data_IF_310593359249
#
_entry.id   IF_310593359249
#
_cell.length_a   1.000
_cell.length_b   1.000
_cell.length_c   1.000
_cell.angle_alpha   90.00
_cell.angle_beta   90.00
_cell.angle_gamma   90.00
#
_symmetry.space_group_name_H-M   'P 1'
#
loop_
_entity.id
_entity.type
_entity.pdbx_description
1 polymer ?
#
# COMPACT_ATOMS: atom_id res chain seq x y z
N UNK A 1 30.68 23.65 52.75
CA UNK A 1 31.05 23.12 51.60
C UNK A 1 31.77 23.59 50.45
N UNK A 2 32.30 23.85 50.18
CA UNK A 2 33.06 24.09 48.86
C UNK A 2 31.82 23.63 47.39
N UNK A 3 31.32 24.52 46.30
CA UNK A 3 30.88 23.52 45.30
C UNK A 3 31.88 22.75 44.37
N UNK A 4 30.81 21.52 44.61
CA UNK A 4 32.03 20.74 43.95
C UNK A 4 32.00 21.20 42.60
N UNK A 5 33.26 21.30 41.57
CA UNK A 5 33.33 21.92 40.05
C UNK A 5 32.80 20.55 39.63
N UNK A 6 31.96 21.35 39.18
CA UNK A 6 31.17 20.16 37.91
C UNK A 6 32.32 20.10 36.78
N UNK A 7 33.07 18.89 37.00
CA UNK A 7 33.47 18.39 35.80
C UNK A 7 32.85 18.05 34.70
N UNK A 8 33.42 19.02 33.43
CA UNK A 8 33.03 18.76 31.77
C UNK A 8 32.13 17.32 31.65
N UNK A 9 31.13 17.43 31.76
CA UNK A 9 30.14 16.28 31.52
C UNK A 9 30.34 15.86 30.01
N UNK A 10 30.69 16.60 28.91
CA UNK A 10 30.59 16.64 27.57
C UNK A 10 32.51 16.57 27.15
N UNK A 11 32.51 15.32 26.28
CA UNK A 11 33.85 15.90 25.55
C UNK A 11 33.63 16.24 24.34
N UNK A 12 33.95 16.99 23.53
CA UNK A 12 33.94 17.68 22.32
C UNK A 12 34.77 17.53 21.06
N UNK A 13 34.58 16.95 19.80
CA UNK A 13 35.29 17.29 18.60
C UNK A 13 35.47 18.46 18.18
N UNK A 14 36.20 19.31 17.91
CA UNK A 14 36.52 20.52 17.25
C UNK A 14 36.23 20.01 15.54
N UNK A 15 35.33 20.23 14.51
CA UNK A 15 34.91 20.19 13.23
C UNK A 15 36.09 21.40 12.49
N UNK A 16 36.05 21.38 11.44
CA UNK A 16 36.60 21.75 10.56
C UNK A 16 36.48 23.45 10.05
N UNK A 17 35.10 23.70 10.78
CA UNK A 17 34.02 24.60 10.55
C UNK A 17 34.40 25.53 11.85
N UNK A 18 35.10 25.15 12.61
CA UNK A 18 35.17 25.97 13.59
C UNK A 18 34.29 25.52 15.22
N UNK A 19 32.87 24.57 14.55
CA UNK A 19 32.65 24.01 14.98
C UNK A 19 32.57 22.92 16.21
N UNK A 20 31.81 22.63 17.03
CA UNK A 20 31.48 21.40 17.80
C UNK A 20 30.83 19.87 17.79
N UNK A 21 31.37 18.70 17.74
CA UNK A 21 30.99 17.67 17.75
C UNK A 21 30.39 17.15 18.69
N UNK A 22 29.86 16.76 19.47
CA UNK A 22 29.27 15.89 21.38
C UNK A 22 29.68 14.39 20.72
N UNK A 23 30.60 13.71 21.47
CA UNK A 23 31.18 12.58 20.90
C UNK A 23 31.03 11.74 22.43
N UNK A 24 31.10 12.54 23.78
CA UNK A 24 30.68 11.72 25.19
C UNK A 24 30.35 12.34 25.81
N UNK A 25 29.70 11.43 26.74
CA UNK A 25 29.01 12.35 28.60
C UNK A 25 29.29 11.37 29.25
N UNK A 26 29.86 11.82 30.41
CA UNK A 26 30.19 11.13 31.69
C UNK A 26 29.13 11.32 32.65
N UNK A 27 28.47 12.66 32.74
CA UNK A 27 27.37 13.04 33.73
C UNK A 27 26.57 12.18 33.96
N UNK A 28 25.40 12.50 35.05
CA UNK A 28 24.45 11.71 35.61
C UNK A 28 23.38 11.32 34.60
N UNK A 29 22.65 10.10 34.89
CA UNK A 29 22.08 9.41 33.25
C UNK A 29 20.59 9.61 33.35
N UNK A 30 20.63 10.87 34.34
CA UNK A 30 19.09 11.53 34.21
C UNK A 30 18.08 11.74 32.72
N UNK A 31 18.27 13.20 33.30
CA UNK A 31 17.69 14.66 32.17
C UNK A 31 18.75 15.42 32.14
N UNK A 32 19.29 15.12 30.75
CA UNK A 32 20.54 15.89 30.34
C UNK A 32 20.27 17.32 28.73
N UNK A 33 20.66 18.18 28.94
CA UNK A 33 20.49 19.48 28.47
C UNK A 33 22.25 19.51 27.53
N UNK A 34 22.08 19.44 25.98
CA UNK A 34 23.16 19.83 24.85
C UNK A 34 23.91 21.17 25.01
N UNK A 35 24.19 21.62 25.63
CA UNK A 35 24.81 22.53 25.66
C UNK A 35 25.11 23.35 24.30
N UNK A 36 24.52 24.44 24.03
CA UNK A 36 24.12 25.29 22.70
C UNK A 36 25.89 25.88 22.26
N UNK A 37 26.60 26.38 23.25
CA UNK A 37 28.29 26.28 22.79
C UNK A 37 28.67 26.21 23.95
N UNK A 38 30.32 25.74 23.75
CA UNK A 38 31.15 25.42 25.09
C UNK A 38 32.39 26.42 24.14
N UNK A 39 33.14 26.94 25.12
CA UNK A 39 34.44 27.98 24.65
C UNK A 39 33.97 29.06 23.64
N UNK A 40 32.88 29.25 23.34
CA UNK A 40 32.77 30.03 22.48
C UNK A 40 32.12 29.63 21.19
N UNK A 41 32.76 28.44 21.09
CA UNK A 41 32.25 27.95 19.67
C UNK A 41 31.14 26.98 20.06
N UNK A 42 29.90 26.74 18.57
CA UNK A 42 28.30 26.15 18.82
C UNK A 42 28.60 24.80 18.66
N UNK A 43 28.02 24.16 19.19
CA UNK A 43 27.78 22.56 19.56
C UNK A 43 26.76 22.07 18.23
N UNK A 44 27.01 21.50 16.91
CA UNK A 44 26.27 21.40 15.83
C UNK A 44 25.85 20.05 15.63
N UNK A 45 26.90 18.94 16.00
CA UNK A 45 26.49 17.67 16.04
C UNK A 45 26.31 16.81 17.34
N UNK A 46 26.18 16.00 17.18
CA UNK A 46 25.91 14.65 18.50
C UNK A 46 25.86 13.29 17.70
N UNK A 47 27.35 12.65 18.00
CA UNK A 47 27.50 11.44 17.18
C UNK A 47 28.20 10.17 18.61
N UNK A 48 27.38 9.35 18.82
CA UNK A 48 27.73 7.63 19.55
C UNK A 48 27.62 8.05 20.69
N UNK A 49 26.89 9.75 21.23
CA UNK A 49 27.25 9.86 22.62
C UNK A 49 26.64 9.18 24.15
N UNK A 50 25.60 8.70 23.44
CA UNK A 50 24.79 7.92 24.69
C UNK A 50 24.33 6.48 24.34
N UNK A 51 24.44 6.35 23.16
CA UNK A 51 24.40 5.10 21.66
C UNK A 51 25.79 4.21 22.02
N UNK A 52 26.04 3.20 23.26
CA UNK A 52 26.91 2.21 22.35
C UNK A 52 26.48 0.90 22.97
N UNK A 53 27.49 -0.34 22.72
CA UNK A 53 26.88 -1.69 22.93
C UNK A 53 26.19 -1.92 24.53
N UNK A 54 26.09 -0.83 25.39
CA UNK A 54 25.45 -0.88 26.52
C UNK A 54 24.61 0.03 26.48
N UNK A 55 24.45 1.00 25.89
CA UNK A 55 23.18 2.36 26.07
C UNK A 55 23.58 3.01 27.41
N UNK A 56 22.67 4.04 27.95
CA UNK A 56 23.13 4.90 28.75
C UNK A 56 21.32 4.98 29.48
N UNK A 57 21.69 3.73 30.46
CA UNK A 57 20.26 2.86 30.96
C UNK A 57 19.63 3.75 31.61
N UNK A 58 20.03 4.68 31.99
CA UNK A 58 19.41 5.30 33.06
C UNK A 58 19.14 7.32 32.73
N UNK A 59 19.47 7.50 31.50
CA UNK A 59 19.16 8.51 30.79
C UNK A 59 17.66 8.52 30.16
N UNK A 60 16.99 9.45 31.02
CA UNK A 60 15.25 9.77 31.17
C UNK A 60 14.71 11.02 30.45
N UNK A 61 15.48 11.65 30.07
CA UNK A 61 15.27 12.83 29.11
C UNK A 61 16.50 13.63 28.35
N UNK A 62 16.57 14.05 27.05
CA UNK A 62 17.53 15.08 26.76
C UNK A 62 16.52 16.00 26.23
N UNK A 63 17.65 17.43 26.06
CA UNK A 63 17.28 18.53 25.54
C UNK A 63 18.28 18.72 24.57
N UNK A 64 18.15 19.31 22.96
CA UNK A 64 18.80 19.34 21.97
C UNK A 64 18.53 20.56 21.48
N UNK A 65 19.63 21.13 22.05
CA UNK A 65 19.28 23.08 21.04
C UNK A 65 19.45 22.97 19.76
N UNK A 66 18.77 24.35 19.75
CA UNK A 66 18.51 25.05 18.07
C UNK A 66 19.57 25.18 17.59
N UNK A 67 20.93 25.05 18.18
CA UNK A 67 22.35 25.15 17.62
C UNK A 67 22.99 24.10 16.80
N UNK A 68 21.97 22.78 17.48
CA UNK A 68 22.25 21.63 16.29
C UNK A 68 21.46 21.41 15.76
N UNK A 69 22.68 21.03 14.38
CA UNK A 69 22.25 20.32 13.19
C UNK A 69 21.93 19.11 12.51
N UNK A 70 22.54 18.48 12.87
CA UNK A 70 22.84 16.70 12.98
C UNK A 70 22.61 16.26 14.22
N UNK A 71 22.11 15.15 14.82
CA UNK A 71 21.84 13.91 15.09
C UNK A 71 22.79 12.86 14.34
N UNK A 72 23.81 12.35 14.87
CA UNK A 72 24.64 11.69 14.01
C UNK A 72 24.63 10.34 14.09
N UNK A 73 24.78 9.10 13.77
CA UNK A 73 24.95 7.48 13.95
C UNK A 73 25.14 7.34 15.44
N UNK A 74 23.82 6.22 15.50
CA UNK A 74 23.23 6.15 17.20
C UNK A 74 23.43 6.69 18.72
N UNK A 75 23.75 7.86 18.33
CA UNK A 75 23.58 9.18 19.21
C UNK A 75 23.02 8.85 20.78
N UNK A 76 21.74 7.89 20.22
CA UNK A 76 20.98 7.39 21.56
C UNK A 76 20.83 6.25 21.49
N UNK A 77 21.45 5.01 20.51
CA UNK A 77 20.76 4.01 20.48
C UNK A 77 20.73 2.97 21.91
N UNK A 78 19.60 2.50 22.17
CA UNK A 78 19.38 1.88 23.29
C UNK A 78 19.33 2.28 24.37
N UNK A 79 18.82 3.87 24.58
CA UNK A 79 18.69 4.91 25.41
C UNK A 79 17.49 3.99 26.13
N UNK A 80 17.21 3.13 27.22
CA UNK A 80 16.12 2.46 27.08
C UNK A 80 14.97 3.38 28.13
N UNK A 81 16.04 3.36 29.01
CA UNK A 81 14.97 4.61 29.81
C UNK A 81 14.96 5.76 29.01
N UNK A 82 14.82 6.29 28.19
CA UNK A 82 14.32 7.03 27.64
C UNK A 82 12.98 7.62 27.39
N UNK A 83 12.62 8.65 28.16
CA UNK A 83 10.73 8.76 28.02
C UNK A 83 10.55 10.03 27.53
N UNK A 84 11.83 11.18 27.30
CA UNK A 84 11.19 12.75 26.87
C UNK A 84 12.70 12.74 26.14
N UNK A 85 12.15 13.62 24.83
CA UNK A 85 13.06 14.02 23.79
C UNK A 85 12.65 15.17 23.08
N UNK A 86 13.39 16.63 23.63
CA UNK A 86 13.47 17.94 23.05
C UNK A 86 13.82 17.87 22.22
N UNK A 87 13.93 17.75 20.12
CA UNK A 87 15.05 18.09 19.26
C UNK A 87 14.42 20.31 18.64
N UNK A 88 15.82 20.44 18.50
CA UNK A 88 16.09 21.94 18.60
C UNK A 88 15.55 21.53 17.08
N UNK A 89 14.57 23.15 16.64
CA UNK A 89 14.16 23.53 15.58
C UNK A 89 15.33 23.66 14.12
N UNK A 90 16.56 23.62 14.49
CA UNK A 90 17.75 23.97 13.40
C UNK A 90 18.01 22.26 13.06
N UNK A 91 17.88 21.08 13.63
CA UNK A 91 18.12 19.71 13.09
C UNK A 91 17.61 19.61 11.76
N UNK A 92 18.64 18.90 10.73
CA UNK A 92 17.88 18.84 9.49
C UNK A 92 18.58 17.26 8.89
N UNK A 93 19.06 16.77 10.05
CA UNK A 93 19.09 15.43 9.72
C UNK A 93 19.36 14.14 11.01
N UNK A 94 18.36 13.08 10.67
CA UNK A 94 18.38 12.45 12.10
C UNK A 94 19.24 11.01 11.76
N UNK A 95 20.21 10.76 12.17
CA UNK A 95 21.38 9.61 12.05
C UNK A 95 21.13 7.95 11.69
N UNK A 96 21.71 7.11 10.97
CA UNK A 96 21.21 5.79 11.41
C UNK A 96 21.14 5.46 12.63
N UNK A 97 20.44 4.37 13.40
CA UNK A 97 20.09 3.63 14.54
C UNK A 97 19.86 5.77 15.89
N UNK A 98 19.93 6.45 15.44
CA UNK A 98 20.13 7.79 15.96
C UNK A 98 18.68 7.66 17.20
N UNK A 99 18.10 6.98 18.06
CA UNK A 99 16.97 6.43 18.59
C UNK A 99 16.53 4.96 18.32
N UNK A 100 17.24 4.67 17.78
CA UNK A 100 17.17 2.57 17.75
C UNK A 100 16.81 2.36 19.20
N UNK A 101 15.85 1.65 19.49
CA UNK A 101 16.51 0.71 21.02
C UNK A 101 15.46 1.59 21.86
N UNK A 102 15.37 2.79 22.08
CA UNK A 102 14.81 3.05 23.00
C UNK A 102 13.26 2.93 22.99
N UNK A 103 13.23 2.16 23.74
CA UNK A 103 12.06 1.20 24.63
C UNK A 103 10.87 1.90 25.10
N UNK A 104 11.43 2.84 26.02
CA UNK A 104 10.44 3.64 26.63
C UNK A 104 9.97 5.38 26.27
N UNK A 105 10.40 5.20 25.01
CA UNK A 105 9.87 6.46 23.93
C UNK A 105 8.89 6.29 24.11
N UNK A 106 7.65 7.65 24.57
CA UNK A 106 6.21 7.52 24.01
C UNK A 106 5.73 7.96 23.01
N UNK A 107 6.59 9.22 22.88
CA UNK A 107 6.20 10.30 21.45
C UNK A 107 7.52 10.90 21.17
N UNK A 108 8.24 10.89 20.36
CA UNK A 108 8.64 12.09 19.34
C UNK A 108 8.51 12.91 18.65
N UNK A 109 8.99 14.05 18.84
CA UNK A 109 8.38 15.52 17.55
C UNK A 109 9.53 15.70 16.83
N UNK A 110 9.61 15.56 15.33
CA UNK A 110 10.44 15.56 14.40
C UNK A 110 10.13 16.73 13.88
N UNK A 111 11.25 17.96 13.98
CA UNK A 111 10.86 19.26 13.90
C UNK A 111 10.74 19.11 12.10
N UNK A 112 9.72 20.35 11.88
CA UNK A 112 10.05 20.34 10.12
C UNK A 112 11.18 21.40 9.32
N UNK A 113 12.09 21.21 9.93
CA UNK A 113 13.68 21.60 9.69
C UNK A 113 13.97 20.45 8.97
N UNK A 114 13.62 19.23 9.78
CA UNK A 114 14.55 18.10 9.49
C UNK A 114 13.87 17.32 7.90
N UNK A 115 15.01 17.48 7.12
CA UNK A 115 14.89 16.76 5.68
C UNK A 115 15.45 15.49 5.37
N UNK A 116 16.17 14.69 6.21
CA UNK A 116 16.37 13.36 5.86
C UNK A 116 16.70 12.44 7.23
N UNK A 117 16.19 10.83 7.33
CA UNK A 117 16.29 10.62 8.38
C UNK A 117 16.76 9.22 8.06
N UNK A 118 17.83 8.63 8.63
CA UNK A 118 18.68 7.33 8.74
C UNK A 118 18.27 6.02 8.66
N UNK A 119 18.61 4.90 8.33
CA UNK A 119 17.87 3.94 8.69
C UNK A 119 17.51 3.52 9.82
N UNK A 120 16.59 2.43 10.44
CA UNK A 120 16.42 2.19 11.63
C UNK A 120 16.72 3.38 12.76
N UNK A 121 16.43 4.62 12.60
CA UNK A 121 16.54 5.92 13.27
C UNK A 121 15.71 5.76 14.33
N UNK A 122 14.60 5.21 14.54
CA UNK A 122 13.72 4.81 15.74
C UNK A 122 13.28 3.30 15.64
N UNK A 123 13.74 2.38 15.09
CA UNK A 123 13.58 0.52 15.30
C UNK A 123 13.53 0.35 16.82
N UNK A 124 12.86 -0.81 16.97
CA UNK A 124 12.33 -1.05 18.44
C UNK A 124 11.86 -0.14 19.44
N UNK A 125 11.54 1.13 18.94
CA UNK A 125 11.02 2.11 19.98
C UNK A 125 9.37 1.64 21.05
N UNK A 126 9.54 0.35 21.14
CA UNK A 126 8.20 -0.44 21.48
C UNK A 126 7.45 0.39 22.20
N UNK A 127 8.01 1.29 22.67
CA UNK A 127 6.31 2.32 23.73
C UNK A 127 5.89 3.35 22.96
N UNK A 128 6.85 4.00 21.63
CA UNK A 128 5.71 4.80 20.74
C UNK A 128 4.74 4.47 19.75
N UNK A 129 3.80 5.66 20.59
CA UNK A 129 2.51 5.47 19.98
C UNK A 129 1.76 6.30 19.05
N UNK A 130 2.46 7.48 18.60
CA UNK A 130 2.35 8.15 17.62
C UNK A 130 3.49 8.42 17.04
N UNK A 131 3.65 8.78 15.26
CA UNK A 131 4.81 9.35 14.85
C UNK A 131 4.14 9.90 13.78
N UNK A 132 4.98 11.23 13.37
CA UNK A 132 4.72 12.33 12.46
C UNK A 132 5.76 12.87 11.58
N UNK A 133 5.99 12.19 10.17
CA UNK A 133 6.90 12.55 9.32
C UNK A 133 6.73 13.64 8.93
N UNK A 134 7.30 15.05 9.02
CA UNK A 134 7.39 16.40 7.74
C UNK A 134 7.21 16.23 6.69
N UNK A 135 6.59 16.72 6.23
CA UNK A 135 6.70 16.87 4.93
C UNK A 135 8.33 17.72 4.00
N UNK A 136 8.87 18.62 5.24
CA UNK A 136 10.34 18.51 4.57
C UNK A 136 11.00 17.23 4.60
N UNK A 137 10.48 16.34 4.68
CA UNK A 137 11.37 15.19 4.64
C UNK A 137 11.47 14.14 3.62
N UNK A 138 12.10 14.34 2.94
CA UNK A 138 12.17 13.84 1.45
C UNK A 138 12.64 12.03 1.61
N UNK A 139 13.60 11.94 2.19
CA UNK A 139 14.90 10.86 2.19
C UNK A 139 14.14 10.37 3.51
N UNK A 140 13.87 8.86 3.78
CA UNK A 140 13.80 8.16 4.85
C UNK A 140 14.53 6.60 4.79
N UNK A 141 15.29 6.40 5.70
CA UNK A 141 16.26 4.94 5.51
C UNK A 141 15.34 4.17 5.78
N UNK A 142 15.29 2.84 4.85
CA UNK A 142 14.69 1.70 5.28
C UNK A 142 14.52 1.59 6.80
N UNK A 143 13.72 0.68 7.57
CA UNK A 143 13.01 -0.14 8.86
C UNK A 143 13.19 1.62 9.94
N UNK A 144 12.87 2.36 9.40
CA UNK A 144 12.47 3.67 10.20
C UNK A 144 12.15 3.95 11.60
N UNK A 145 10.50 2.73 11.53
CA UNK A 145 9.98 2.12 12.71
C UNK A 145 9.83 0.81 12.87
N UNK A 146 10.41 0.22 12.46
CA UNK A 146 10.15 -1.46 12.25
C UNK A 146 10.61 -1.82 14.18
N UNK A 147 9.23 -2.46 14.63
CA UNK A 147 9.28 -3.30 15.61
C UNK A 147 8.63 -1.93 16.47
N UNK A 148 8.43 -0.89 15.64
CA UNK A 148 7.81 0.00 16.89
C UNK A 148 6.27 -0.88 17.48
N UNK A 149 6.35 -1.62 18.66
CA UNK A 149 4.78 -2.75 18.81
C UNK A 149 4.01 -2.01 19.09
N UNK A 150 3.73 -0.56 19.92
CA UNK A 150 2.65 0.04 20.21
C UNK A 150 2.25 1.16 19.26
N UNK A 151 3.16 1.26 18.77
CA UNK A 151 2.34 2.21 17.22
C UNK A 151 1.19 2.46 16.80
N UNK A 152 -0.02 2.91 17.09
CA UNK A 152 -1.20 2.95 16.44
C UNK A 152 -1.51 3.89 15.88
N UNK A 153 -0.74 4.62 15.22
CA UNK A 153 -0.67 5.81 14.43
C UNK A 153 -0.07 6.61 13.66
N UNK A 154 0.32 6.57 12.93
CA UNK A 154 1.44 7.54 11.68
C UNK A 154 0.58 8.48 11.00
N UNK A 155 1.60 9.60 10.79
CA UNK A 155 1.38 10.60 9.38
C UNK A 155 2.60 10.64 8.68
N UNK A 156 2.57 10.30 7.35
CA UNK A 156 3.42 10.60 6.22
C UNK A 156 3.72 11.31 5.61
N UNK A 157 4.87 12.22 5.82
CA UNK A 157 4.82 13.92 5.25
C UNK A 157 4.85 13.58 3.20
N UNK A 158 3.69 14.57 2.60
CA UNK A 158 4.25 13.89 1.29
C UNK A 158 4.82 14.55 0.38
N UNK A 159 6.13 14.61 0.70
CA UNK A 159 7.67 14.35 0.10
C UNK A 159 8.15 13.30 0.90
N UNK A 160 8.14 12.18 0.96
CA UNK A 160 8.19 10.86 0.85
C UNK A 160 8.36 10.19 -0.01
N UNK A 161 9.14 9.72 -0.77
CA UNK A 161 8.97 9.12 -2.21
C UNK A 161 8.84 7.58 -2.36
N UNK A 162 9.95 6.65 -1.42
CA UNK A 162 10.09 5.58 -1.02
C UNK A 162 9.42 5.19 0.52
N UNK A 163 8.71 3.81 0.51
CA UNK A 163 8.61 3.13 2.37
C UNK A 163 9.06 2.05 1.82
N UNK A 164 10.40 1.54 2.31
CA UNK A 164 10.95 0.01 2.46
C UNK A 164 11.04 -0.25 3.88
N UNK A 165 10.38 -1.27 4.45
CA UNK A 165 10.71 -2.42 5.66
C UNK A 165 10.10 -1.10 6.83
N UNK A 166 9.73 0.14 6.57
CA UNK A 166 9.58 1.88 7.51
C UNK A 166 8.91 0.71 8.98
N UNK A 167 7.59 0.34 8.67
CA UNK A 167 6.64 -0.05 9.34
C UNK A 167 6.56 -1.62 10.03
N UNK A 168 7.15 -2.24 9.72
CA UNK A 168 7.21 -3.79 9.53
C UNK A 168 7.57 -4.01 11.03
N UNK A 169 6.66 -4.90 11.48
CA UNK A 169 6.36 -5.33 12.98
C UNK A 169 5.50 -4.49 13.67
N UNK A 170 5.13 -3.17 12.98
CA UNK A 170 4.10 -1.87 13.85
C UNK A 170 3.08 -2.66 14.08
N UNK A 171 3.08 -3.76 15.49
CA UNK A 171 1.48 -4.78 15.54
C UNK A 171 0.34 -3.97 15.57
N UNK A 172 0.22 -2.69 16.21
CA UNK A 172 -0.77 -1.63 16.92
C UNK A 172 -1.05 -0.95 15.91
N UNK A 173 -0.58 -0.87 15.08
CA UNK A 173 -1.20 -0.07 13.20
C UNK A 173 -2.29 -0.17 12.88
N UNK A 174 -3.37 0.51 13.19
CA UNK A 174 -4.47 0.36 12.75
C UNK A 174 -5.04 0.44 11.46
N UNK A 175 -4.66 2.06 10.94
CA UNK A 175 -5.02 2.28 9.80
C UNK A 175 -3.56 3.02 8.85
N UNK A 176 -3.22 3.22 7.59
CA UNK A 176 -2.12 4.02 7.28
C UNK A 176 -2.71 4.85 5.86
N UNK A 177 -2.71 6.08 5.80
CA UNK A 177 -2.61 6.65 3.91
C UNK A 177 -1.04 6.56 3.83
N UNK A 178 -0.74 6.29 2.56
CA UNK A 178 0.45 6.42 1.86
C UNK A 178 0.18 7.53 0.53
N UNK A 179 0.51 8.43 1.16
CA UNK A 179 0.21 9.77 0.10
C UNK A 179 0.54 9.39 -0.94
N UNK A 180 0.47 10.44 -2.70
CA UNK A 180 0.38 10.48 -3.62
C UNK A 180 1.90 10.79 -4.17
N UNK A 181 2.85 11.42 -3.55
CA UNK A 181 4.67 11.59 -3.35
C UNK A 181 4.93 9.94 -3.60
N UNK A 182 4.51 8.98 -2.75
CA UNK A 182 5.51 7.75 -2.62
C UNK A 182 4.87 6.73 -4.01
N UNK A 183 6.21 6.23 -4.50
CA UNK A 183 6.00 5.70 -5.63
C UNK A 183 6.47 4.23 -5.52
N UNK A 184 7.08 3.40 -4.55
CA UNK A 184 7.18 2.54 -4.25
C UNK A 184 7.15 2.40 -2.92
N UNK A 185 6.33 1.25 -2.50
CA UNK A 185 6.21 0.45 -1.08
C UNK A 185 6.81 -1.23 -1.53
N UNK A 186 7.62 -1.45 -0.53
CA UNK A 186 8.52 -2.85 -0.47
C UNK A 186 8.07 -2.95 1.34
N UNK A 187 7.78 -4.55 1.38
CA UNK A 187 8.05 -5.18 2.78
C UNK A 187 7.35 -3.84 3.94
N UNK A 188 6.65 -3.04 3.55
CA UNK A 188 6.56 -1.74 4.42
C UNK A 188 5.72 -1.96 5.40
N UNK A 189 4.89 -2.93 5.93
CA UNK A 189 3.99 -2.96 6.56
C UNK A 189 4.02 -4.48 7.21
N UNK A 190 5.28 -5.09 6.64
CA UNK A 190 4.86 -6.77 7.50
C UNK A 190 4.48 -6.66 8.41
N UNK A 191 3.98 -7.94 8.76
CA UNK A 191 3.55 -8.39 10.25
C UNK A 191 2.74 -6.90 11.35
N UNK A 192 2.07 -6.04 10.43
CA UNK A 192 1.00 -5.03 11.11
C UNK A 192 -0.06 -5.81 11.37
N UNK A 193 -0.14 -6.35 12.35
CA UNK A 193 -1.26 -7.49 12.48
C UNK A 193 -2.78 -7.08 13.03
N UNK A 194 -2.95 -5.53 13.23
CA UNK A 194 -3.88 -4.43 13.68
C UNK A 194 -4.72 -4.17 12.84
N UNK A 195 -3.48 -3.95 11.44
CA UNK A 195 -3.94 -3.08 10.10
C UNK A 195 -5.17 -3.28 9.52
N UNK A 196 -6.26 -2.40 9.53
CA UNK A 196 -7.82 -2.57 9.56
C UNK A 196 -7.97 -2.53 7.87
N UNK A 197 -7.05 -0.75 7.89
CA UNK A 197 -7.31 -0.36 6.28
C UNK A 197 -6.07 0.21 6.32
N UNK A 198 -5.95 0.00 4.68
CA UNK A 198 -5.08 1.26 3.87
C UNK A 198 -5.61 2.07 3.10
N UNK A 199 -5.21 3.56 2.24
CA UNK A 199 -5.40 3.75 1.38
C UNK A 199 -3.65 4.20 0.42
N UNK A 200 -3.87 4.08 -0.56
CA UNK A 200 -2.42 3.52 -1.49
C UNK A 200 -2.90 5.23 -2.53
N UNK A 201 -1.26 5.59 -2.31
CA UNK A 201 -1.57 7.08 -2.86
C UNK A 201 -1.51 6.33 -4.72
N UNK A 202 -1.96 7.35 -5.39
CA UNK A 202 -1.94 7.13 -6.88
C UNK A 202 -1.03 7.21 -7.76
N UNK A 203 0.24 7.51 -7.14
CA UNK A 203 1.26 7.40 -7.73
C UNK A 203 2.64 5.89 -7.21
N UNK A 204 1.87 5.27 -6.46
CA UNK A 204 2.92 3.95 -6.13
C UNK A 204 2.70 2.96 -7.50
N UNK A 205 3.50 2.83 -8.05
CA UNK A 205 4.13 1.79 -9.15
C UNK A 205 3.62 0.26 -8.99
N UNK A 206 4.60 0.00 -7.67
CA UNK A 206 4.66 -1.55 -7.27
C UNK A 206 4.35 -2.02 -6.00
N UNK A 207 3.26 -2.51 -5.74
CA UNK A 207 3.26 -3.21 -4.24
C UNK A 207 4.13 -4.33 -4.43
N UNK A 208 5.28 -3.88 -3.87
CA UNK A 208 6.54 -5.03 -3.27
C UNK A 208 6.33 -6.47 -2.83
N UNK A 209 7.45 -7.37 -2.47
CA UNK A 209 7.48 -8.48 -2.02
C UNK A 209 6.99 -7.46 -0.20
N UNK A 210 6.29 -8.92 0.43
CA UNK A 210 5.98 -8.72 1.71
C UNK A 210 5.44 -7.72 1.93
N UNK A 211 4.70 -6.52 1.54
CA UNK A 211 4.45 -5.36 1.72
C UNK A 211 3.26 -5.21 2.73
N UNK A 212 2.65 -6.49 3.01
CA UNK A 212 1.58 -6.46 4.19
C UNK A 212 1.43 -7.85 4.62
N UNK A 213 2.17 -8.68 4.04
CA UNK A 213 2.35 -10.01 4.95
C UNK A 213 1.92 -9.66 6.15
N UNK A 214 0.97 -10.57 6.33
CA UNK A 214 0.55 -11.37 7.92
C UNK A 214 -0.10 -9.62 8.50
N UNK A 215 -1.14 -9.17 7.68
CA UNK A 215 -1.93 -7.89 7.92
C UNK A 215 -2.97 -8.50 8.43
N UNK A 216 -3.21 -9.28 9.07
CA UNK A 216 -4.54 -10.08 9.30
C UNK A 216 -5.66 -9.33 9.79
N UNK A 217 -5.77 -8.06 10.04
CA UNK A 217 -7.01 -7.70 10.17
C UNK A 217 -7.23 -7.02 9.15
N UNK A 218 -6.44 -6.55 7.89
CA UNK A 218 -7.04 -6.25 6.14
C UNK A 218 -7.69 -6.71 6.36
N UNK A 219 -8.93 -6.07 6.08
CA UNK A 219 -10.46 -6.22 5.79
C UNK A 219 -10.72 -6.06 4.18
N UNK A 220 -10.18 -5.07 3.73
CA UNK A 220 -10.14 -4.50 2.14
C UNK A 220 -9.39 -3.88 1.70
N UNK A 221 -9.03 -3.73 0.55
CA UNK A 221 -7.88 -3.18 -0.57
C UNK A 221 -8.04 -2.54 -1.32
N UNK A 222 -8.20 -1.43 -2.05
CA UNK A 222 -8.31 -1.39 -3.19
C UNK A 222 -6.55 -0.83 -3.79
N UNK A 223 -6.29 -1.38 -4.84
CA UNK A 223 -5.14 -1.36 -5.41
C UNK A 223 -5.21 -0.32 -6.53
N UNK A 224 -4.65 0.91 -6.79
CA UNK A 224 -4.66 1.85 -7.32
C UNK A 224 -4.43 1.70 -9.55
N UNK A 225 -4.68 2.63 -10.42
CA UNK A 225 -4.72 1.30 -11.52
C UNK A 225 -2.95 2.29 -11.95
N UNK A 226 -2.71 3.14 -11.13
CA UNK A 226 -0.91 3.14 -11.26
C UNK A 226 0.24 1.97 -10.66
N UNK A 227 -0.54 1.29 -10.01
CA UNK A 227 0.20 0.12 -9.86
C UNK A 227 0.20 -0.94 -11.03
N UNK A 228 1.85 -1.65 -11.62
CA UNK A 228 2.05 -2.34 -12.32
C UNK A 228 1.66 -4.02 -12.20
N UNK A 229 2.75 -4.11 -10.82
CA UNK A 229 2.97 -5.48 -10.11
C UNK A 229 2.83 -5.38 -9.12
N UNK A 230 2.50 -6.97 -8.44
CA UNK A 230 1.93 -7.20 -7.04
C UNK A 230 2.74 -8.10 -6.38
N UNK A 231 3.55 -8.05 -5.79
CA UNK A 231 4.95 -8.48 -5.61
C UNK A 231 4.69 -9.96 -4.64
N UNK A 232 5.74 -11.30 -4.53
CA UNK A 232 5.69 -12.34 -3.95
C UNK A 232 5.40 -12.05 -2.22
N UNK A 233 4.13 -12.45 -2.41
CA UNK A 233 3.95 -12.84 -0.62
C UNK A 233 3.03 -11.40 -0.24
N UNK A 234 3.17 -10.53 -1.00
CA UNK A 234 2.13 -8.75 -0.49
C UNK A 234 1.06 -8.88 0.23
N UNK A 235 0.37 -9.82 0.23
CA UNK A 235 -1.00 -10.11 1.04
C UNK A 235 -0.55 -11.48 1.21
N UNK A 236 0.25 -12.00 1.62
CA UNK A 236 -0.21 -13.21 2.31
C UNK A 236 0.08 -13.18 3.87
N UNK A 237 -1.42 -14.18 4.59
CA UNK A 237 -1.76 -13.76 5.58
C UNK A 237 -2.50 -13.11 6.23
N UNK A 238 -3.30 -12.51 4.86
CA UNK A 238 -4.24 -11.20 5.08
C UNK A 238 -5.60 -12.16 5.28
N UNK A 239 -5.69 -12.49 6.73
CA UNK A 239 -6.71 -13.54 6.70
C UNK A 239 -8.31 -13.03 6.71
N UNK A 240 -8.45 -11.97 7.13
CA UNK A 240 -9.74 -10.88 7.37
C UNK A 240 -9.98 -10.45 5.85
N UNK A 241 -9.32 -10.35 4.73
CA UNK A 241 -9.55 -9.69 3.68
C UNK A 241 -10.36 -10.47 3.11
N UNK A 242 -11.72 -9.39 2.98
CA UNK A 242 -12.76 -10.43 2.46
C UNK A 242 -13.00 -9.48 0.59
N UNK A 243 -12.04 -8.46 0.18
CA UNK A 243 -11.99 -7.92 -1.12
C UNK A 243 -11.07 -7.02 -1.35
N UNK A 244 -10.64 -7.53 -2.90
CA UNK A 244 -9.36 -6.34 -3.05
C UNK A 244 -9.77 -6.58 -4.58
N UNK A 245 -9.76 -4.84 -4.81
CA UNK A 245 -9.78 -4.51 -5.96
C UNK A 245 -8.78 -4.47 -6.50
N UNK A 246 -8.33 -4.67 -7.60
CA UNK A 246 -7.22 -5.03 -8.25
C UNK A 246 -6.97 -3.53 -9.66
N UNK A 247 -6.30 -2.61 -9.56
CA UNK A 247 -5.99 -1.77 -10.81
C UNK A 247 -6.40 -2.20 -12.34
N UNK A 248 -6.48 -1.51 -12.77
CA UNK A 248 -6.70 -1.90 -14.55
C UNK A 248 -4.81 -1.70 -15.25
N UNK A 249 -4.17 -1.28 -14.69
CA UNK A 249 -2.86 -1.55 -15.14
C UNK A 249 -1.74 -2.86 -14.38
N UNK A 250 -2.24 -3.40 -13.73
CA UNK A 250 -1.39 -4.40 -13.17
C UNK A 250 -1.51 -5.80 -14.03
N UNK A 251 -0.35 -5.74 -14.15
CA UNK A 251 0.02 -6.77 -15.35
C UNK A 251 0.69 -8.02 -14.85
N UNK A 252 1.28 -8.34 -13.54
CA UNK A 252 1.45 -9.56 -12.74
C UNK A 252 1.60 -9.63 -11.53
N UNK A 253 1.18 -10.86 -10.74
CA UNK A 253 0.18 -10.94 -9.29
C UNK A 253 1.71 -12.23 -9.14
N UNK A 254 2.59 -11.83 -8.03
CA UNK A 254 4.02 -12.92 -7.35
C UNK A 254 3.38 -14.15 -6.99
N UNK A 255 4.29 -14.85 -6.89
CA UNK A 255 4.09 -15.76 -6.13
C UNK A 255 3.88 -15.96 -4.79
N UNK A 256 2.63 -16.94 -3.91
CA UNK A 256 1.86 -16.81 -2.89
C UNK A 256 1.41 -15.26 -2.18
N UNK A 257 1.23 -14.42 -3.55
CA UNK A 257 0.63 -13.05 -3.09
C UNK A 257 -0.28 -12.75 -2.58
N UNK A 258 -1.52 -13.89 -2.73
CA UNK A 258 -2.31 -14.03 -1.44
C UNK A 258 -3.10 -14.73 -0.80
N UNK A 259 -1.67 -16.10 -1.05
CA UNK A 259 -1.53 -17.20 -0.05
C UNK A 259 -2.30 -16.62 1.54
N UNK A 260 -3.21 -17.56 2.02
CA UNK A 260 -4.33 -17.69 3.19
C UNK A 260 -4.89 -16.37 3.43
N UNK A 261 -5.43 -15.90 2.37
CA UNK A 261 -6.37 -15.06 2.39
C UNK A 261 -7.58 -15.38 2.69
N UNK A 262 -8.25 -16.08 4.59
CA UNK A 262 -8.62 -17.00 4.14
C UNK A 262 -10.43 -16.48 4.10
N UNK A 263 -10.64 -15.29 4.25
CA UNK A 263 -11.79 -14.90 4.09
C UNK A 263 -12.11 -14.14 2.72
N UNK A 264 -11.44 -14.30 1.44
CA UNK A 264 -11.35 -13.55 0.56
C UNK A 264 -12.60 -14.81 -0.74
N UNK A 265 -13.60 -14.40 -0.61
CA UNK A 265 -14.31 -15.15 -1.09
C UNK A 265 -14.51 -15.54 -3.11
N UNK A 266 -14.35 -14.18 -3.73
CA UNK A 266 -13.99 -14.11 -4.75
C UNK A 266 -13.13 -13.41 -5.62
N UNK A 267 -12.63 -13.40 -6.51
CA UNK A 267 -11.52 -12.19 -7.03
C UNK A 267 -12.01 -11.55 -8.61
N UNK A 268 -11.29 -10.87 -8.67
CA UNK A 268 -11.84 -9.96 -10.39
C UNK A 268 -10.41 -9.54 -10.72
N UNK A 269 -9.79 -10.22 -11.88
CA UNK A 269 -8.30 -10.71 -12.24
C UNK A 269 -8.98 -9.84 -13.00
N UNK A 270 -8.47 -8.13 -13.72
CA UNK A 270 -8.65 -7.22 -15.01
C UNK A 270 -7.94 -7.76 -15.87
N UNK A 271 -8.34 -7.31 -17.14
CA UNK A 271 -7.59 -8.03 -18.71
C UNK A 271 -5.82 -7.96 -18.54
N UNK A 272 -5.69 -6.49 -17.81
CA UNK A 272 -4.34 -6.31 -18.21
C UNK A 272 -3.13 -7.88 -17.58
N UNK A 273 -3.48 -8.22 -16.58
CA UNK A 273 -2.82 -9.67 -16.26
C UNK A 273 -2.76 -10.67 -17.06
N UNK A 274 -1.32 -10.17 -17.02
CA UNK A 274 -0.85 -12.07 -17.93
C UNK A 274 0.12 -12.95 -17.21
N UNK A 275 0.42 -12.66 -16.04
CA UNK A 275 1.11 -13.85 -15.24
C UNK A 275 0.57 -13.91 -13.82
N UNK A 276 0.19 -14.75 -12.92
CA UNK A 276 -0.16 -15.21 -11.75
C UNK A 276 0.60 -16.27 -11.25
N UNK A 277 1.70 -15.87 -10.19
CA UNK A 277 2.82 -16.58 -9.91
C UNK A 277 2.02 -17.67 -9.19
N UNK A 278 3.04 -18.64 -8.81
CA UNK A 278 2.65 -19.96 -8.42
C UNK A 278 1.90 -19.80 -6.96
N UNK A 279 0.79 -20.75 -6.54
CA UNK A 279 0.41 -20.68 -5.33
C UNK A 279 -0.42 -19.31 -4.64
N UNK A 280 -0.73 -18.31 -5.84
CA UNK A 280 -0.76 -17.38 -5.68
C UNK A 280 -2.17 -16.77 -4.55
N UNK A 281 -2.85 -17.99 -4.80
CA UNK A 281 -4.16 -17.90 -4.11
C UNK A 281 -4.48 -19.29 -3.07
N UNK A 282 -2.93 -19.50 -2.73
CA UNK A 282 -3.32 -21.03 -1.91
C UNK A 282 -3.38 -20.39 -0.37
N UNK A 283 -4.58 -21.65 0.18
CA UNK A 283 -5.53 -21.83 1.11
C UNK A 283 -6.11 -20.46 1.67
N UNK A 284 -6.92 -19.64 0.12
CA UNK A 284 -8.12 -19.29 0.33
C UNK A 284 -9.15 -19.80 0.47
N UNK A 285 -9.25 -20.86 1.57
CA UNK A 285 -10.31 -21.32 2.03
C UNK A 285 -11.75 -21.30 1.62
N UNK A 286 -12.11 -19.76 1.62
CA UNK A 286 -13.61 -19.28 0.89
C UNK A 286 -13.56 -18.72 -0.35
N UNK A 287 -12.42 -18.96 -1.33
CA UNK A 287 -12.45 -18.36 -2.21
C UNK A 287 -12.67 -19.28 -3.21
N UNK A 288 -14.01 -19.17 -4.05
CA UNK A 288 -15.09 -20.17 -4.68
C UNK A 288 -14.60 -19.43 -6.42
N UNK A 289 -14.73 -18.27 -6.36
CA UNK A 289 -14.70 -17.88 -7.80
C UNK A 289 -14.06 -16.77 -8.09
N UNK A 290 -13.41 -16.87 -9.43
CA UNK A 290 -12.35 -16.12 -10.05
C UNK A 290 -12.59 -16.00 -11.14
N UNK A 291 -12.94 -13.95 -11.45
CA UNK A 291 -13.44 -14.12 -12.61
C UNK A 291 -12.38 -13.02 -12.99
N UNK A 292 -12.25 -13.51 -14.11
CA UNK A 292 -10.91 -13.23 -15.41
C UNK A 292 -11.85 -12.03 -16.74
N UNK A 293 -11.19 -11.21 -16.61
CA UNK A 293 -11.51 -9.92 -17.77
C UNK A 293 -10.68 -10.43 -19.11
N UNK A 294 -9.73 -10.78 -19.50
CA UNK A 294 -8.96 -10.58 -19.89
C UNK A 294 -8.79 -12.21 -20.58
N UNK A 295 -7.64 -12.15 -21.56
CA UNK A 295 -6.99 -13.80 -21.95
C UNK A 295 -6.30 -14.59 -21.03
N UNK A 296 -6.41 -15.58 -20.81
CA UNK A 296 -5.93 -16.57 -19.94
C UNK A 296 -4.05 -16.25 -19.83
N UNK A 297 -4.06 -15.95 -18.43
CA UNK A 297 -2.83 -15.46 -17.80
C UNK A 297 -1.78 -16.63 -17.96
N UNK A 298 -0.51 -16.42 -18.11
CA UNK A 298 0.15 -17.45 -17.81
C UNK A 298 0.21 -17.75 -16.13
N UNK A 299 0.48 -19.33 -16.19
CA UNK A 299 -0.17 -19.29 -14.49
C UNK A 299 0.32 -21.21 -14.16
N UNK A 300 0.75 -21.59 -13.21
CA UNK A 300 0.65 -23.20 -12.96
C UNK A 300 -0.55 -23.69 -11.85
N UNK A 301 -0.34 -24.78 -12.02
CA UNK A 301 -1.71 -25.88 -11.44
C UNK A 301 -1.93 -25.50 -9.96
N UNK A 302 -0.55 -24.87 -9.44
CA UNK A 302 -0.89 -24.12 -8.15
C UNK A 302 -1.78 -22.81 -7.92
N UNK A 303 -2.08 -22.38 -8.63
CA UNK A 303 -2.54 -20.79 -8.70
C UNK A 303 -3.53 -20.76 -7.52
N UNK A 304 -4.48 -21.71 -7.54
CA UNK A 304 -5.20 -22.18 -6.25
C UNK A 304 -5.73 -23.02 -5.75
N UNK A 305 -4.47 -24.29 -5.61
CA UNK A 305 -3.82 -25.16 -4.47
C UNK A 305 -4.53 -25.10 -3.23
N UNK A 306 -5.53 -26.41 -3.03
CA UNK A 306 -5.79 -26.54 -2.32
C UNK A 306 -7.46 -25.76 -1.66
N UNK A 307 -8.33 -25.54 -2.63
CA UNK A 307 -9.51 -25.21 -2.61
C UNK A 307 -10.02 -25.88 -4.05
N UNK A 308 -11.57 -25.73 -3.74
CA UNK A 308 -12.37 -26.25 -4.73
C UNK A 308 -13.29 -24.94 -5.36
N UNK A 309 -13.39 -24.54 -6.30
CA UNK A 309 -13.50 -22.81 -6.64
C UNK A 309 -13.80 -23.37 -8.59
N UNK A 310 -14.27 -22.45 -9.35
CA UNK A 310 -14.89 -22.31 -10.47
C UNK A 310 -13.53 -21.06 -11.12
N UNK A 311 -12.71 -20.95 -12.46
CA UNK A 311 -12.48 -19.52 -13.04
C UNK A 311 -13.09 -19.43 -14.08
N UNK A 312 -14.04 -17.74 -13.82
CA UNK A 312 -15.14 -18.09 -14.73
C UNK A 312 -14.03 -16.32 -16.41
N UNK A 313 -14.30 -16.84 -17.03
CA UNK A 313 -13.53 -15.81 -18.18
C UNK A 313 -14.70 -15.28 -19.02
N UNK A 314 -14.72 -14.43 -19.52
CA UNK A 314 -15.59 -13.72 -20.51
C UNK A 314 -15.56 -13.90 -22.06
N UNK A 315 -16.39 -14.38 -22.58
CA UNK A 315 -16.23 -14.84 -23.64
C UNK A 315 -15.43 -14.05 -24.83
N UNK A 316 -14.80 -14.81 -25.75
CA UNK A 316 -14.02 -13.75 -26.96
C UNK A 316 -12.74 -14.14 -26.44
N UNK A 317 -12.28 -14.00 -25.41
CA UNK A 317 -10.93 -13.93 -24.79
C UNK A 317 -9.73 -15.38 -25.08
N UNK A 318 -8.86 -15.06 -25.05
CA UNK A 318 -7.88 -16.17 -25.28
C UNK A 318 -7.40 -17.48 -24.45
N UNK A 319 -6.88 -18.64 -24.87
CA UNK A 319 -5.80 -19.51 -24.41
C UNK A 319 -6.12 -20.02 -23.38
N UNK A 320 -7.81 -19.89 -23.08
CA UNK A 320 -8.33 -20.92 -21.87
C UNK A 320 -8.76 -22.17 -22.67
N UNK A 321 -8.10 -22.96 -21.10
CA UNK A 321 -8.54 -24.28 -21.52
C UNK A 321 -9.86 -24.73 -20.76
N UNK A 322 -10.18 -26.06 -20.15
CA UNK A 322 -10.68 -26.51 -19.46
C UNK A 322 -10.14 -26.73 -17.89
N UNK A 323 -9.18 -26.23 -17.82
CA UNK A 323 -8.88 -25.89 -16.42
C UNK A 323 -7.63 -24.79 -16.66
N UNK A 324 -7.51 -24.22 -15.44
CA UNK A 324 -6.72 -22.55 -14.93
C UNK A 324 -6.30 -23.18 -13.57
N UNK A 325 -5.13 -22.85 -13.28
CA UNK A 325 -4.36 -22.75 -11.92
C UNK A 325 -4.90 -23.75 -10.90
N UNK A 326 -5.12 -24.97 -11.60
CA UNK A 326 -5.83 -26.43 -11.02
C UNK A 326 -6.96 -26.21 -10.65
N UNK A 327 -7.99 -24.98 -10.86
CA UNK A 327 -9.67 -25.20 -10.77
C UNK A 327 -10.30 -25.40 -12.57
N UNK A 328 -11.27 -26.10 -12.65
CA UNK A 328 -12.30 -26.32 -14.03
C UNK A 328 -12.12 -24.48 -13.86
N UNK A 329 -12.41 -24.46 -15.62
CA UNK A 329 -12.78 -22.96 -16.69
C UNK A 329 -14.19 -23.12 -16.41
N UNK A 330 -14.81 -21.87 -16.57
CA UNK A 330 -16.57 -21.93 -16.87
C UNK A 330 -16.63 -20.49 -17.73
N UNK A 331 -17.60 -20.04 -19.18
CA UNK A 331 -17.72 -19.02 -19.68
C UNK A 331 -18.29 -18.24 -18.13
N UNK A 332 -18.16 -16.79 -18.11
CA UNK A 332 -18.39 -15.89 -17.06
C UNK A 332 -19.56 -14.77 -18.22
N UNK A 333 -20.72 -14.93 -18.10
CA UNK A 333 -21.57 -14.16 -18.94
C UNK A 333 -22.02 -13.24 -17.88
N UNK A 334 -21.45 -12.12 -18.27
CA UNK A 334 -21.81 -11.14 -17.20
C UNK A 334 -23.46 -10.67 -17.09
N UNK A 335 -24.03 -10.25 -16.07
CA UNK A 335 -25.43 -10.27 -15.70
C UNK A 335 -26.26 -9.44 -15.69
N UNK A 336 -25.44 -8.83 -17.25
CA UNK A 336 -26.33 -7.98 -18.14
C UNK A 336 -25.67 -7.90 -19.53
N UNK A 337 -26.24 -8.01 -20.66
CA UNK A 337 -26.23 -8.12 -21.94
C UNK A 337 -25.58 -6.66 -22.28
N UNK A 338 -24.50 -6.86 -23.60
CA UNK A 338 -23.43 -5.30 -23.35
C UNK A 338 -24.33 -5.24 -24.79
N UNK A 339 -24.39 -3.71 -25.01
CA UNK A 339 -23.98 -3.23 -26.62
C UNK A 339 -22.59 -3.06 -27.04
N UNK A 340 -22.16 -3.56 -28.00
CA UNK A 340 -20.57 -3.35 -28.18
C UNK A 340 -20.28 -2.15 -29.13
N UNK A 341 -19.51 -1.52 -28.83
CA UNK A 341 -18.91 -0.68 -28.90
C UNK A 341 -18.90 -0.12 -31.03
N UNK A 342 -18.38 1.13 -31.33
CA UNK A 342 -18.30 1.41 -32.60
C UNK A 342 -17.47 0.49 -33.63
N UNK A 343 -16.59 -0.58 -33.16
CA UNK A 343 -15.75 -1.44 -33.57
C UNK A 343 -16.49 -2.46 -34.00
N UNK A 344 -17.67 -3.02 -33.59
CA UNK A 344 -18.83 -4.33 -33.75
C UNK A 344 -19.78 -3.47 -34.80
N UNK A 345 -19.91 -2.60 -35.57
CA UNK A 345 -21.22 -2.14 -36.34
C UNK A 345 -22.17 -1.48 -35.55
N UNK A 346 -21.46 -0.54 -34.60
CA UNK A 346 -22.89 -0.17 -33.45
C UNK A 346 -22.86 1.41 -34.96
N UNK A 347 -24.06 1.68 -35.24
CA UNK A 347 -24.51 2.80 -35.69
C UNK A 347 -25.66 2.35 -37.09
N UNK A 348 -25.52 4.32 -37.50
CA UNK A 348 -27.01 3.92 -38.42
C UNK A 348 -26.47 3.21 -39.91
N UNK A 349 -26.94 2.68 -40.44
CA UNK A 349 -26.62 1.66 -41.47
C UNK A 349 -27.64 2.27 -42.89
N UNK A 350 -27.35 1.80 -44.22
CA UNK A 350 -28.45 1.93 -45.24
C UNK A 350 -29.76 1.34 -44.87
N UNK A 351 -30.43 0.43 -43.84
CA UNK A 351 -31.31 -0.21 -43.61
C UNK A 351 -31.66 -0.16 -42.25
N UNK A 352 -31.85 0.79 -41.44
CA UNK A 352 -31.89 0.98 -40.16
C UNK A 352 -31.15 1.92 -39.45
N UNK A 353 -30.68 1.24 -37.88
CA UNK A 353 -29.79 1.29 -37.12
C UNK A 353 -29.49 0.04 -36.61
N UNK A 354 -28.18 -0.40 -36.78
CA UNK A 354 -27.85 -1.45 -36.34
C UNK A 354 -26.78 -1.62 -34.68
N UNK A 355 -26.61 -2.70 -34.04
CA UNK A 355 -25.49 -3.38 -32.87
C UNK A 355 -25.12 -4.36 -32.74
N UNK A 356 -23.80 -4.90 -32.61
CA UNK A 356 -23.90 -6.31 -31.85
C UNK A 356 -24.36 -6.05 -30.13
N UNK A 357 -24.71 -7.17 -29.95
CA UNK A 357 -25.25 -7.96 -28.93
C UNK A 357 -24.17 -8.72 -28.13
N UNK A 358 -23.57 -8.89 -27.37
CA UNK A 358 -23.16 -9.67 -26.62
C UNK A 358 -23.74 -10.07 -25.38
N UNK A 359 -23.38 -11.51 -25.03
CA UNK A 359 -23.91 -12.49 -23.49
C UNK A 359 -24.13 -13.96 -24.26
N UNK A 360 -24.63 -14.42 -23.19
CA UNK A 360 -24.58 -16.29 -23.53
C UNK A 360 -25.29 -16.39 -24.27
N UNK A 361 -24.91 -17.54 -24.43
CA UNK A 361 -25.29 -18.50 -25.51
C UNK A 361 -26.45 -19.26 -25.02
N UNK A 362 -27.78 -19.60 -26.24
CA UNK A 362 -28.57 -19.93 -25.44
C UNK A 362 -29.30 -19.57 -24.66
N UNK A 363 -29.22 -18.30 -23.93
CA UNK A 363 -30.13 -17.71 -22.98
C UNK A 363 -30.81 -15.96 -24.06
N UNK A 364 -32.00 -15.83 -23.74
CA UNK A 364 -33.04 -14.94 -24.66
C UNK A 364 -32.04 -13.61 -24.43
N UNK A 365 -32.37 -12.65 -25.42
CA UNK A 365 -32.08 -10.96 -25.09
C UNK A 365 -32.64 -9.98 -25.39
N UNK A 366 -33.54 -9.61 -24.65
CA UNK A 366 -34.71 -8.67 -24.82
C UNK A 366 -33.96 -7.45 -25.87
N UNK A 367 -34.14 -6.93 -26.88
CA UNK A 367 -34.40 -5.45 -27.12
C UNK A 367 -35.07 -5.06 -27.30
N UNK A 368 -35.52 -3.73 -26.41
CA UNK A 368 -36.12 -2.31 -26.44
C UNK A 368 -35.75 -1.12 -26.60
N UNK A 369 -36.73 -0.53 -27.38
CA UNK A 369 -36.44 0.87 -27.91
C UNK A 369 -37.65 1.98 -27.32
N UNK A 370 -37.07 3.32 -27.21
CA UNK A 370 -38.11 4.29 -26.52
C UNK A 370 -37.59 5.06 -27.51
N UNK A 371 -38.83 6.03 -27.97
CA UNK A 371 -38.41 7.21 -28.55
C UNK A 371 -37.90 8.51 -27.70
N UNK A 372 -38.80 8.79 -26.55
CA UNK A 372 -38.34 9.80 -25.41
C UNK A 372 -38.22 9.29 -24.12
N UNK A 373 -36.48 9.69 -23.47
CA UNK A 373 -36.27 8.99 -22.45
C UNK A 373 -37.58 9.44 -20.95
N UNK A 374 -37.88 10.97 -21.47
CA UNK A 374 -38.34 11.19 -20.45
C UNK A 374 -39.83 10.41 -20.23
N UNK A 375 -40.53 10.46 -20.81
CA UNK A 375 -41.54 9.00 -20.80
C UNK A 375 -41.01 7.61 -20.12
N UNK A 376 -40.12 7.37 -20.84
CA UNK A 376 -39.61 5.67 -20.16
C UNK A 376 -40.45 4.90 -20.49
N UNK A 377 -40.95 5.13 -21.85
CA UNK A 377 -41.86 3.64 -22.68
C UNK A 377 -41.05 2.89 -23.29
N UNK A 378 -40.70 1.78 -22.40
CA UNK A 378 -39.65 0.83 -23.13
C UNK A 378 -40.45 -0.03 -24.27
N UNK A 379 -40.36 -0.22 -25.26
CA UNK A 379 -40.83 -0.87 -26.38
C UNK A 379 -40.48 -2.55 -26.67
N UNK A 380 -40.54 -3.69 -26.16
CA UNK A 380 -39.68 -4.76 -26.98
C UNK A 380 -40.02 -4.72 -28.68
N UNK A 381 -38.61 -4.77 -29.08
CA UNK A 381 -38.73 -4.74 -30.42
C UNK A 381 -38.41 -6.48 -30.99
N UNK A 382 -37.51 -6.92 -30.15
CA UNK A 382 -37.27 -8.42 -30.47
C UNK A 382 -36.58 -9.48 -29.68
N UNK A 383 -36.83 -10.65 -29.64
CA UNK A 383 -36.36 -11.23 -28.30
C UNK A 383 -35.16 -12.22 -29.39
N UNK A 384 -33.91 -12.17 -29.30
CA UNK A 384 -32.66 -12.82 -29.44
C UNK A 384 -32.28 -14.22 -28.98
N UNK A 385 -32.12 -15.48 -28.78
CA UNK A 385 -31.27 -16.11 -28.61
C UNK A 385 -30.03 -16.06 -28.85
N UNK A 386 -29.30 -15.91 -28.44
CA UNK A 386 -27.99 -15.88 -29.05
C UNK A 386 -27.04 -17.36 -29.27
N UNK A 387 -26.89 -17.44 -30.24
CA UNK A 387 -26.25 -18.79 -30.59
C UNK A 387 -25.08 -19.11 -30.58
N UNK A 388 -24.06 -17.65 -30.55
CA UNK A 388 -22.96 -17.25 -30.02
C UNK A 388 -23.05 -15.83 -29.24
N UNK A 389 -21.79 -16.07 -28.77
CA UNK A 389 -21.08 -15.03 -27.70
C UNK A 389 -21.57 -13.42 -28.29
N UNK A 390 -22.38 -13.74 -29.36
CA UNK A 390 -22.55 -12.34 -29.97
C UNK A 390 -23.26 -12.19 -31.30
N UNK A 391 -24.38 -11.60 -31.19
CA UNK A 391 -25.07 -11.38 -32.49
C UNK A 391 -25.64 -9.99 -32.74
N UNK A 392 -25.57 -10.06 -34.15
CA UNK A 392 -25.84 -8.53 -34.58
C UNK A 392 -27.59 -8.29 -34.85
N UNK A 393 -28.14 -7.53 -34.25
CA UNK A 393 -29.44 -6.89 -34.24
C UNK A 393 -29.21 -5.57 -35.15
N UNK A 394 -30.61 -5.49 -36.10
CA UNK A 394 -30.52 -4.07 -36.92
C UNK A 394 -32.00 -3.87 -36.67
N UNK A 395 -32.48 -2.24 -36.57
CA UNK A 395 -33.77 -2.08 -36.72
C UNK A 395 -34.19 -1.17 -37.99
N UNK A 396 -34.77 -1.92 -38.92
CA UNK A 396 -35.12 -1.18 -39.72
C UNK A 396 -36.28 -0.39 -39.87
N UNK A 397 -37.08 0.07 -39.00
CA UNK A 397 -38.22 1.17 -38.54
C UNK A 397 -37.54 2.11 -37.95
N UNK A 398 -36.16 2.00 -37.44
CA UNK A 398 -35.26 3.35 -37.08
C UNK A 398 -35.80 4.57 -37.19
N UNK A 399 -35.52 4.42 -38.65
CA UNK A 399 -35.90 5.83 -39.62
C UNK A 399 -37.12 6.39 -39.62
N UNK A 400 -38.03 6.01 -38.70
CA UNK A 400 -39.75 6.14 -39.26
C UNK A 400 -39.83 7.34 -37.84
N UNK A 401 -38.69 7.45 -37.11
CA UNK A 401 -38.53 7.90 -35.75
C UNK A 401 -37.47 9.10 -35.83
N UNK A 402 -37.65 10.32 -35.10
CA UNK A 402 -36.54 11.13 -35.03
C UNK A 402 -35.70 11.16 -33.69
N UNK A 403 -36.14 10.55 -32.93
CA UNK A 403 -34.76 9.57 -31.77
C UNK A 403 -35.72 8.52 -31.65
N UNK A 404 -34.30 7.20 -31.31
CA UNK A 404 -34.68 6.61 -31.07
C UNK A 404 -33.53 5.75 -29.72
N UNK A 405 -34.00 5.39 -28.65
CA UNK A 405 -33.22 5.05 -27.90
C UNK A 405 -33.38 3.53 -27.71
N UNK A 406 -31.90 2.60 -27.20
CA UNK A 406 -32.38 1.65 -27.20
C UNK A 406 -31.69 0.65 -26.33
N UNK A 407 -32.43 0.18 -25.44
CA UNK A 407 -31.54 -0.65 -24.40
C UNK A 407 -31.60 -2.05 -24.55
N UNK A 408 -30.88 -2.87 -23.62
CA UNK A 408 -31.08 -4.64 -23.63
C UNK A 408 -31.23 -5.26 -22.47
N UNK A 409 -31.95 -5.82 -22.29
CA UNK A 409 -32.12 -6.76 -21.11
C UNK A 409 -32.09 -8.26 -20.95
N UNK A 410 -31.67 -8.96 -19.63
CA UNK A 410 -32.68 -10.41 -19.26
C UNK A 410 -33.65 -10.10 -19.37
N UNK A 411 -34.53 -11.00 -19.93
CA UNK A 411 -36.13 -11.30 -19.86
C UNK A 411 -36.55 -11.11 -18.55
#
# INVERSE_FOLDING_TARGET
MLPVVAQAQFTFITNADNTLTVTHYTGPPWTVTIPATTNGMFVTSIDGVFGNSSGKPGLTGVTIPDSVTNIGFAAFNSCYSLTNVTIGNSVTSIGEFAFGYCTSLPNVTIPNSVTSIGQNAFENCTSLTTAAIPDSVTNIGGAMFQLCSSLASVTIGNSVTTIESDFTGCTSLTNVTIPDSVTSIDGAFENCISLASVTIGNSVTNVGDYTFQSCSSLTTVAIPDSVTSIGSYAFNGCSDLTNVTIGNSVTSIGNWAFRYCTNLTNVTIPNSVTSIGSAAFFRCTRLTKAFFLGNAPSGDTTVFNGESGTAYYVPGTLGWTNRFGGWPTALWYQPTPKILGSGYGLGATSNGFAFTISWATNIPVVVEACADLANGNWCPLATNTLTSDTNYFNDSNSTNYPSRFYRIRSP
#
